data_IF_222326568921
#
_entry.id   IF_222326568921
#
_cell.length_a   1.000
_cell.length_b   1.000
_cell.length_c   1.000
_cell.angle_alpha   90.00
_cell.angle_beta   90.00
_cell.angle_gamma   90.00
#
_symmetry.space_group_name_H-M   'P 1'
#
loop_
_entity.id
_entity.type
_entity.pdbx_description
1 polymer ?
#
# COMPACT_ATOMS: atom_id res chain seq x y z
N UNK A 1 -32.21 -31.14 2.48
CA UNK A 1 -30.94 -32.03 2.67
C UNK A 1 -31.02 -30.94 3.71
N UNK A 2 -30.70 -31.32 5.16
CA UNK A 2 -30.36 -30.72 6.36
C UNK A 2 -28.48 -31.48 6.11
N UNK A 3 -27.68 -30.41 6.43
CA UNK A 3 -26.12 -31.30 6.44
C UNK A 3 -25.83 -31.39 7.48
N UNK A 4 -26.31 -32.61 7.81
CA UNK A 4 -25.76 -33.41 9.15
C UNK A 4 -23.89 -33.24 9.39
N UNK A 5 -23.57 -32.37 10.23
CA UNK A 5 -22.49 -32.14 11.20
C UNK A 5 -22.53 -32.43 11.91
N UNK A 6 -21.60 -32.89 12.60
CA UNK A 6 -20.67 -32.89 13.57
C UNK A 6 -19.87 -32.33 13.99
N UNK A 7 -19.49 -31.60 15.53
CA UNK A 7 -18.62 -31.02 16.01
C UNK A 7 -17.75 -32.29 16.97
N UNK A 8 -16.36 -31.64 15.97
CA UNK A 8 -15.05 -32.31 17.12
C UNK A 8 -14.51 -32.31 18.18
N UNK A 9 -15.28 -31.53 19.00
CA UNK A 9 -14.71 -30.40 19.98
C UNK A 9 -15.00 -31.28 21.56
N UNK A 10 -14.29 -32.24 21.51
CA UNK A 10 -14.47 -33.06 22.70
C UNK A 10 -14.99 -34.59 22.59
N UNK A 11 -15.27 -34.65 21.02
CA UNK A 11 -16.74 -36.01 21.27
C UNK A 11 -15.51 -37.29 20.46
N UNK A 12 -14.36 -36.89 20.12
CA UNK A 12 -13.05 -38.03 19.74
C UNK A 12 -12.28 -38.85 20.56
N UNK A 13 -12.03 -38.27 21.52
CA UNK A 13 -11.64 -38.73 22.77
C UNK A 13 -12.10 -38.73 24.23
N UNK A 14 -12.87 -39.33 24.91
CA UNK A 14 -13.60 -39.61 26.20
C UNK A 14 -12.69 -39.43 27.11
N UNK A 15 -11.56 -39.07 26.97
CA UNK A 15 -10.39 -38.66 28.32
C UNK A 15 -9.43 -36.95 28.25
N UNK A 16 -10.16 -36.40 26.78
CA UNK A 16 -9.86 -35.16 26.93
C UNK A 16 -10.98 -33.97 27.43
N UNK A 17 -10.54 -33.64 28.85
CA UNK A 17 -11.45 -32.63 28.97
C UNK A 17 -11.40 -31.37 28.01
N UNK A 18 -12.81 -30.83 27.81
CA UNK A 18 -12.83 -29.70 26.52
C UNK A 18 -11.31 -28.69 26.81
N UNK A 19 -10.38 -29.30 25.94
CA UNK A 19 -9.19 -27.97 25.70
C UNK A 19 -9.53 -26.60 25.34
N UNK A 20 -9.24 -25.23 26.10
CA UNK A 20 -9.23 -24.00 25.92
C UNK A 20 -8.88 -23.79 24.64
N UNK A 21 -9.18 -23.08 23.78
CA UNK A 21 -9.52 -22.68 22.70
C UNK A 21 -9.18 -20.99 22.27
N UNK A 22 -9.25 -20.04 23.38
CA UNK A 22 -8.84 -18.95 23.56
C UNK A 22 -8.69 -18.95 24.43
N UNK A 23 -7.69 -17.72 24.54
CA UNK A 23 -7.21 -17.53 25.97
C UNK A 23 -6.89 -16.06 25.65
N UNK A 24 -7.81 -14.81 26.78
CA UNK A 24 -7.59 -13.26 26.66
C UNK A 24 -6.98 -12.71 27.58
N UNK A 25 -7.89 -11.67 27.82
CA UNK A 25 -7.41 -10.38 29.44
C UNK A 25 -8.80 -10.73 30.18
N UNK A 26 -9.85 -11.14 29.23
CA UNK A 26 -11.10 -11.19 29.85
C UNK A 26 -11.68 -12.55 30.31
N UNK A 27 -11.22 -13.48 30.29
CA UNK A 27 -11.29 -14.96 30.41
C UNK A 27 -10.79 -15.68 29.20
N UNK A 28 -10.80 -17.17 29.83
CA UNK A 28 -10.91 -18.30 28.81
C UNK A 28 -11.92 -19.07 28.46
N UNK A 29 -12.19 -19.34 26.96
CA UNK A 29 -13.06 -19.97 26.23
C UNK A 29 -12.64 -21.03 25.48
N UNK A 30 -13.89 -21.62 24.78
CA UNK A 30 -13.68 -23.04 24.03
C UNK A 30 -14.82 -22.70 22.84
N UNK A 31 -14.14 -21.79 21.88
CA UNK A 31 -14.94 -20.49 21.26
C UNK A 31 -14.50 -21.65 19.50
N UNK A 32 -13.90 -22.00 19.52
CA UNK A 32 -13.00 -22.68 18.22
C UNK A 32 -13.41 -24.13 18.38
N UNK A 33 -14.32 -24.43 17.00
CA UNK A 33 -14.79 -25.69 16.98
C UNK A 33 -14.21 -26.09 15.12
N UNK A 34 -14.25 -27.28 14.99
CA UNK A 34 -14.43 -27.66 13.71
C UNK A 34 -15.25 -28.95 13.52
N UNK A 35 -15.96 -28.71 12.46
CA UNK A 35 -17.26 -29.15 12.04
C UNK A 35 -17.20 -30.05 10.94
N UNK A 36 -17.58 -31.35 10.84
CA UNK A 36 -17.11 -32.37 10.10
C UNK A 36 -18.50 -32.89 9.45
N UNK A 37 -18.46 -33.69 7.99
CA UNK A 37 -19.63 -34.70 7.46
C UNK A 37 -19.39 -35.98 8.40
N UNK A 38 -20.24 -36.73 9.06
CA UNK A 38 -20.46 -37.86 9.75
C UNK A 38 -19.43 -39.07 9.07
N UNK A 39 -18.63 -38.65 7.62
CA UNK A 39 -18.22 -39.87 7.39
C UNK A 39 -16.36 -39.64 7.62
N UNK A 40 -16.57 -37.77 7.58
CA UNK A 40 -15.39 -37.54 7.77
C UNK A 40 -15.08 -37.57 9.61
N UNK A 41 -16.33 -37.52 9.96
CA UNK A 41 -15.66 -37.94 11.66
C UNK A 41 -15.30 -39.13 12.40
N UNK A 42 -16.26 -40.57 11.44
CA UNK A 42 -15.85 -41.70 11.56
C UNK A 42 -14.65 -42.05 11.64
N UNK A 43 -13.59 -41.09 10.88
CA UNK A 43 -12.51 -41.16 10.64
C UNK A 43 -11.11 -40.32 11.50
N UNK A 44 -11.84 -39.94 12.12
CA UNK A 44 -11.29 -39.12 13.40
C UNK A 44 -10.39 -39.50 14.11
N UNK A 45 -9.21 -39.57 14.32
CA UNK A 45 -8.27 -40.47 15.65
C UNK A 45 -7.94 -39.29 16.38
N UNK A 46 -7.94 -38.11 16.27
CA UNK A 46 -7.36 -37.30 17.37
C UNK A 46 -7.40 -35.67 16.79
N UNK A 47 -7.95 -34.78 17.90
CA UNK A 47 -8.04 -33.63 17.86
C UNK A 47 -7.88 -33.12 19.35
N UNK A 48 -6.59 -32.33 18.81
CA UNK A 48 -6.21 -31.65 19.93
C UNK A 48 -5.56 -29.75 19.55
N UNK A 49 -5.81 -29.37 20.65
CA UNK A 49 -5.25 -27.52 20.78
C UNK A 49 -4.12 -27.80 20.90
N UNK A 50 -3.53 -27.37 19.44
CA UNK A 50 -1.96 -26.90 19.27
C UNK A 50 -1.49 -25.72 20.11
N UNK A 51 -0.17 -25.91 20.26
CA UNK A 51 0.60 -24.94 20.86
C UNK A 51 1.11 -23.77 20.26
N UNK A 52 0.20 -22.71 20.34
CA UNK A 52 0.11 -21.37 19.37
C UNK A 52 1.24 -20.54 19.86
N UNK A 53 1.25 -19.78 18.36
CA UNK A 53 2.47 -18.48 18.09
C UNK A 53 1.28 -17.21 18.25
N UNK A 54 1.30 -16.69 19.05
CA UNK A 54 1.52 -14.89 18.67
C UNK A 54 -0.11 -14.58 18.95
N UNK A 55 -1.25 -15.15 19.00
CA UNK A 55 -2.45 -14.46 18.89
C UNK A 55 -3.47 -15.16 20.70
N UNK A 56 -5.21 -14.39 20.90
CA UNK A 56 -5.40 -14.99 21.94
C UNK A 56 -6.38 -16.44 21.42
N UNK A 57 -6.42 -16.95 20.10
CA UNK A 57 -6.91 -17.76 19.80
C UNK A 57 -5.62 -19.18 19.70
N UNK A 58 -5.97 -20.66 20.10
CA UNK A 58 -5.19 -21.41 19.91
C UNK A 58 -5.45 -22.63 18.63
N UNK A 59 -4.34 -22.83 18.02
CA UNK A 59 -5.00 -23.41 16.65
C UNK A 59 -5.66 -24.91 16.96
N UNK A 60 -6.61 -25.74 16.65
CA UNK A 60 -6.92 -26.98 16.52
C UNK A 60 -6.27 -27.35 15.36
N UNK A 61 -5.63 -28.74 15.75
CA UNK A 61 -5.20 -29.72 14.99
C UNK A 61 -6.14 -31.28 15.20
N UNK A 62 -6.59 -31.34 14.29
CA UNK A 62 -7.35 -32.29 13.14
C UNK A 62 -6.43 -33.98 12.84
N UNK A 63 -6.48 -35.04 13.24
CA UNK A 63 -5.83 -36.22 12.86
C UNK A 63 -7.03 -37.01 12.49
N UNK A 64 -7.00 -37.45 10.95
CA UNK A 64 -7.94 -38.63 10.16
C UNK A 64 -6.87 -40.14 10.38
N UNK A 65 -7.62 -41.03 10.41
CA UNK A 65 -6.96 -42.28 9.77
C UNK A 65 -7.22 -42.59 8.70
N UNK A 66 -7.06 -42.84 7.67
CA UNK A 66 -7.32 -42.97 6.57
C UNK A 66 -6.93 -44.71 6.69
N UNK A 67 -8.24 -45.36 6.98
CA UNK A 67 -7.95 -47.18 7.06
C UNK A 67 -8.02 -47.41 5.24
N UNK A 68 -7.25 -48.11 4.79
CA UNK A 68 -6.55 -48.01 3.44
C UNK A 68 -6.00 -46.83 2.64
N UNK A 69 -4.93 -46.45 2.38
CA UNK A 69 -4.48 -45.95 1.16
C UNK A 69 -5.67 -45.73 0.09
N UNK A 70 -6.22 -44.55 0.56
CA UNK A 70 -7.33 -44.34 -1.17
C UNK A 70 -6.48 -44.55 -2.17
N UNK A 71 -7.67 -45.55 -2.76
CA UNK A 71 -7.15 -46.09 -4.07
C UNK A 71 -6.50 -45.08 -4.85
N UNK A 72 -5.11 -44.75 -4.98
CA UNK A 72 -4.57 -43.99 -5.49
C UNK A 72 -4.44 -44.07 -6.63
N UNK A 73 -5.64 -44.12 -7.53
CA UNK A 73 -5.64 -43.55 -8.69
C UNK A 73 -4.71 -43.01 -8.96
N UNK A 74 -3.70 -43.28 -9.84
CA UNK A 74 -1.85 -43.01 -10.33
C UNK A 74 -1.88 -41.40 -10.99
N UNK A 75 -3.22 -40.69 -10.85
CA UNK A 75 -3.27 -39.59 -11.16
C UNK A 75 -3.69 -38.65 -10.13
N UNK A 76 -3.21 -39.05 -8.99
CA UNK A 76 -3.09 -37.85 -7.42
C UNK A 76 -2.05 -37.75 -6.92
N UNK A 77 -0.84 -38.07 -7.53
CA UNK A 77 0.24 -37.27 -6.56
C UNK A 77 -0.26 -36.26 -6.46
N UNK A 78 0.38 -35.91 -4.89
CA UNK A 78 0.19 -34.41 -4.19
C UNK A 78 0.80 -33.61 -5.47
N UNK A 79 -0.19 -32.45 -5.67
CA UNK A 79 -0.27 -31.28 -6.11
C UNK A 79 0.53 -30.51 -5.62
N UNK A 80 1.87 -30.73 -4.75
CA UNK A 80 2.54 -29.66 -5.10
C UNK A 80 2.76 -29.14 -6.07
N UNK A 81 2.25 -28.12 -6.36
CA UNK A 81 1.88 -27.48 -7.64
C UNK A 81 3.25 -26.99 -8.47
N UNK A 82 3.88 -27.65 -8.92
CA UNK A 82 5.22 -27.80 -9.46
C UNK A 82 4.31 -26.70 -10.72
N UNK A 83 4.98 -26.05 -10.59
CA UNK A 83 4.84 -24.85 -11.56
C UNK A 83 5.21 -25.02 -12.73
N UNK A 84 4.86 -25.23 -13.74
CA UNK A 84 5.44 -25.46 -15.34
C UNK A 84 6.64 -23.64 -15.50
N UNK A 85 7.91 -24.34 -15.10
CA UNK A 85 8.67 -24.01 -15.72
C UNK A 85 8.91 -23.91 -17.54
N UNK A 86 8.48 -22.71 -18.12
CA UNK A 86 8.93 -22.88 -19.29
C UNK A 86 10.29 -22.99 -19.83
N UNK A 87 11.09 -23.26 -20.33
CA UNK A 87 12.85 -23.33 -20.82
C UNK A 87 12.12 -22.03 -21.68
N UNK A 88 12.76 -20.97 -21.32
CA UNK A 88 13.22 -19.90 -21.63
C UNK A 88 13.98 -19.48 -22.61
N UNK A 89 14.89 -20.70 -22.82
CA UNK A 89 15.70 -20.54 -24.12
C UNK A 89 14.95 -20.17 -25.67
N UNK A 90 14.95 -19.09 -25.88
CA UNK A 90 14.20 -18.26 -27.14
C UNK A 90 12.81 -18.31 -27.47
N UNK A 91 12.19 -17.46 -27.36
CA UNK A 91 10.94 -17.29 -27.78
C UNK A 91 11.37 -16.63 -28.95
N UNK A 92 12.47 -16.53 -29.66
CA UNK A 92 12.15 -15.64 -30.75
C UNK A 92 12.71 -16.83 -32.31
N UNK A 93 13.25 -18.51 -31.42
CA UNK A 93 13.58 -19.04 -32.62
C UNK A 93 12.01 -19.95 -32.84
N UNK A 94 10.93 -19.77 -31.91
CA UNK A 94 9.75 -20.57 -31.69
C UNK A 94 9.17 -20.74 -33.34
N UNK A 95 8.77 -19.36 -33.98
CA UNK A 95 7.98 -19.25 -34.93
C UNK A 95 8.05 -20.01 -35.96
N UNK A 96 8.96 -20.47 -36.61
CA UNK A 96 9.40 -20.93 -37.83
C UNK A 96 9.48 -22.76 -37.49
N UNK A 97 9.58 -22.97 -36.70
CA UNK A 97 10.22 -24.76 -36.03
C UNK A 97 9.15 -25.09 -35.53
N UNK A 98 8.43 -24.36 -35.01
CA UNK A 98 7.13 -24.95 -34.28
C UNK A 98 6.06 -25.47 -35.27
N UNK A 99 5.91 -24.64 -36.36
CA UNK A 99 4.92 -25.19 -37.59
C UNK A 99 5.18 -26.04 -37.77
N UNK A 100 6.49 -26.68 -38.34
CA UNK A 100 7.09 -27.64 -38.71
C UNK A 100 6.92 -28.69 -38.15
N UNK A 101 7.31 -28.55 -36.27
CA UNK A 101 7.07 -30.22 -35.66
C UNK A 101 5.60 -30.19 -35.42
N UNK A 102 4.93 -29.12 -35.62
CA UNK A 102 3.31 -29.64 -35.59
C UNK A 102 2.52 -30.42 -36.82
N UNK A 103 3.20 -29.85 -37.85
CA UNK A 103 2.97 -30.47 -39.11
C UNK A 103 3.14 -31.77 -38.90
N UNK A 104 4.24 -32.36 -38.25
CA UNK A 104 5.36 -33.24 -38.46
C UNK A 104 4.29 -34.29 -37.33
N UNK A 105 3.74 -33.66 -36.23
CA UNK A 105 3.28 -34.72 -35.25
C UNK A 105 1.79 -34.83 -35.28
N UNK A 106 1.03 -33.93 -36.78
CA UNK A 106 -0.13 -34.34 -36.38
C UNK A 106 -0.34 -34.20 -37.91
N UNK A 107 -1.22 -35.56 -38.28
CA UNK A 107 -1.20 -35.50 -39.96
C UNK A 107 -2.44 -34.86 -39.79
N UNK A 108 -2.27 -33.60 -40.83
CA UNK A 108 -3.28 -32.84 -41.02
C UNK A 108 -4.69 -33.59 -41.96
N UNK A 109 -4.31 -34.00 -42.91
CA UNK A 109 -5.30 -34.30 -43.43
C UNK A 109 -6.42 -35.41 -42.98
N UNK A 110 -6.35 -35.36 -41.42
CA UNK A 110 -7.40 -36.36 -40.79
C UNK A 110 -8.53 -34.81 -40.28
N UNK A 111 -8.19 -33.64 -40.53
CA UNK A 111 -9.00 -32.99 -39.76
C UNK A 111 -10.17 -32.36 -40.45
N UNK A 112 -11.33 -32.84 -40.45
CA UNK A 112 -12.73 -32.39 -41.18
C UNK A 112 -12.89 -30.90 -41.13
N UNK A 113 -12.98 -30.52 -42.24
CA UNK A 113 -12.93 -28.89 -43.18
C UNK A 113 -14.44 -28.17 -41.77
N UNK A 114 -14.67 -28.72 -40.61
CA UNK A 114 -15.64 -27.71 -39.91
C UNK A 114 -15.15 -27.12 -38.90
N UNK A 115 -15.60 -25.91 -38.38
CA UNK A 115 -15.05 -24.84 -37.83
C UNK A 115 -14.83 -25.18 -36.56
N UNK A 116 -15.34 -26.43 -35.87
CA UNK A 116 -15.05 -27.19 -34.43
C UNK A 116 -14.33 -28.09 -34.27
N UNK A 117 -13.22 -28.18 -33.85
CA UNK A 117 -12.19 -29.07 -33.64
C UNK A 117 -12.63 -29.80 -32.48
N UNK A 118 -13.34 -31.18 -32.41
CA UNK A 118 -13.91 -32.12 -31.18
C UNK A 118 -12.22 -31.63 -30.01
N UNK A 119 -12.85 -31.85 -28.81
CA UNK A 119 -12.91 -31.65 -27.60
C UNK A 119 -11.25 -32.52 -27.65
N UNK A 120 -11.35 -33.58 -27.67
CA UNK A 120 -10.45 -34.60 -27.80
C UNK A 120 -9.30 -34.23 -28.60
N UNK A 121 -8.91 -33.47 -30.18
CA UNK A 121 -8.34 -33.63 -30.79
C UNK A 121 -7.60 -32.18 -30.15
N UNK A 122 -7.98 -31.30 -29.73
CA UNK A 122 -7.27 -30.62 -28.87
C UNK A 122 -6.34 -30.82 -27.71
N UNK A 123 -6.77 -31.82 -27.32
CA UNK A 123 -6.58 -32.70 -25.90
C UNK A 123 -5.04 -33.22 -26.19
N UNK A 124 -5.30 -33.94 -27.44
CA UNK A 124 -3.58 -34.42 -28.17
C UNK A 124 -3.12 -33.24 -28.25
N UNK A 125 -3.15 -32.64 -28.65
CA UNK A 125 -2.58 -31.24 -29.23
C UNK A 125 -1.77 -30.49 -28.36
N UNK A 126 -2.59 -30.71 -26.91
CA UNK A 126 -1.76 -30.00 -25.36
C UNK A 126 -1.02 -30.95 -24.84
N UNK A 127 -1.59 -32.36 -24.85
CA UNK A 127 -0.29 -33.53 -24.40
C UNK A 127 0.82 -33.45 -25.68
N UNK A 128 0.88 -33.64 -26.36
CA UNK A 128 2.33 -33.39 -27.43
C UNK A 128 3.00 -32.08 -27.35
N UNK A 129 2.27 -30.84 -27.16
CA UNK A 129 2.98 -29.89 -26.76
C UNK A 129 3.70 -30.44 -25.08
N UNK A 130 2.75 -30.61 -24.35
CA UNK A 130 3.49 -30.19 -22.81
C UNK A 130 4.81 -31.38 -22.95
N UNK A 131 4.60 -32.59 -23.69
CA UNK A 131 5.48 -33.55 -23.48
C UNK A 131 6.86 -33.12 -23.86
N UNK A 132 7.05 -31.95 -25.23
CA UNK A 132 8.32 -31.83 -26.06
C UNK A 132 9.17 -30.57 -25.08
N UNK A 133 8.16 -29.69 -24.73
CA UNK A 133 8.15 -28.41 -24.12
C UNK A 133 8.65 -28.22 -22.70
N UNK A 134 7.86 -29.01 -21.86
CA UNK A 134 8.01 -28.59 -20.24
C UNK A 134 8.89 -29.61 -19.84
N UNK A 135 9.74 -29.60 -18.92
CA UNK A 135 10.21 -30.79 -17.95
C UNK A 135 10.33 -29.93 -16.77
N UNK A 136 10.04 -31.19 -16.06
CA UNK A 136 9.71 -31.34 -14.23
C UNK A 136 11.10 -31.45 -14.03
N UNK A 137 11.33 -30.31 -13.58
CA UNK A 137 12.41 -30.96 -12.11
C UNK A 137 12.04 -30.88 -11.08
N UNK A 138 12.26 -31.52 -10.32
CA UNK A 138 12.08 -31.53 -8.46
C UNK A 138 12.67 -30.34 -8.20
N UNK A 139 11.96 -30.53 -7.28
CA UNK A 139 12.40 -29.07 -6.09
C UNK A 139 13.53 -29.79 -4.84
N UNK A 140 15.10 -29.12 -5.10
CA UNK A 140 15.72 -29.83 -3.88
C UNK A 140 14.97 -28.71 -3.07
N UNK A 141 14.42 -29.10 -2.01
CA UNK A 141 13.62 -28.03 -1.01
C UNK A 141 14.91 -27.68 0.03
N UNK A 142 15.72 -27.23 -0.45
CA UNK A 142 16.34 -25.93 0.56
C UNK A 142 15.57 -25.47 1.46
N UNK A 143 15.38 -26.17 2.95
CA UNK A 143 14.60 -25.62 4.16
C UNK A 143 14.07 -23.73 3.90
N UNK A 144 13.66 -23.26 3.48
CA UNK A 144 13.31 -22.22 3.13
C UNK A 144 13.37 -21.09 4.12
N UNK A 145 13.62 -21.71 5.43
CA UNK A 145 13.81 -20.63 6.97
C UNK A 145 14.91 -21.50 7.05
N UNK A 146 16.18 -20.96 6.53
CA UNK A 146 17.22 -20.23 7.46
C UNK A 146 16.86 -19.29 8.61
N UNK A 147 16.44 -19.57 9.75
CA UNK A 147 15.99 -18.91 10.71
C UNK A 147 16.47 -17.42 10.39
N UNK A 148 15.55 -16.58 10.76
CA UNK A 148 15.83 -14.85 10.04
C UNK A 148 16.85 -14.53 10.98
N UNK A 149 17.90 -14.04 10.53
CA UNK A 149 19.29 -13.73 11.42
C UNK A 149 19.08 -12.53 12.62
N UNK A 150 17.79 -12.15 12.60
CA UNK A 150 17.28 -11.00 13.97
C UNK A 150 16.56 -12.37 14.70
N UNK A 151 16.13 -13.25 14.18
CA UNK A 151 15.25 -14.31 15.39
C UNK A 151 16.58 -15.14 16.48
N UNK A 152 16.80 -13.93 17.48
CA UNK A 152 18.04 -14.80 18.31
C UNK A 152 18.10 -15.78 19.45
N UNK A 153 18.69 -16.48 20.58
CA UNK A 153 18.68 -16.96 21.25
C UNK A 153 17.90 -15.99 22.42
N UNK A 154 17.34 -14.77 22.48
CA UNK A 154 15.95 -14.42 23.74
C UNK A 154 15.08 -14.57 22.47
N UNK A 155 14.44 -14.38 21.13
CA UNK A 155 13.43 -14.56 20.61
C UNK A 155 12.93 -15.93 21.48
N UNK A 156 14.02 -16.72 20.90
CA UNK A 156 13.54 -18.44 21.23
C UNK A 156 13.56 -18.67 22.83
N UNK A 157 13.98 -17.79 23.51
CA UNK A 157 14.21 -17.88 25.32
C UNK A 157 12.73 -17.55 25.68
N UNK A 158 12.19 -16.53 25.44
CA UNK A 158 10.72 -15.98 25.72
C UNK A 158 9.55 -16.86 24.70
N UNK A 159 9.95 -17.30 23.48
CA UNK A 159 9.19 -18.15 23.21
C UNK A 159 9.01 -19.60 23.87
N UNK A 160 9.55 -20.17 24.37
CA UNK A 160 9.95 -21.46 24.85
C UNK A 160 9.14 -20.79 26.07
N UNK A 161 9.41 -19.65 26.89
CA UNK A 161 8.46 -19.44 28.40
C UNK A 161 7.36 -19.45 27.61
N UNK A 162 6.83 -18.88 26.98
CA UNK A 162 5.26 -18.73 26.51
C UNK A 162 4.44 -19.64 26.35
N UNK A 163 5.33 -21.13 25.82
CA UNK A 163 5.01 -22.64 25.80
C UNK A 163 4.78 -22.69 26.98
N UNK A 164 5.79 -23.12 27.48
CA UNK A 164 5.75 -23.72 29.09
C UNK A 164 4.68 -22.91 30.10
N UNK A 165 4.03 -21.57 29.78
CA UNK A 165 3.03 -20.50 30.36
C UNK A 165 1.83 -21.35 29.72
N UNK A 166 1.78 -21.93 28.85
CA UNK A 166 0.51 -22.31 28.08
C UNK A 166 0.41 -23.62 28.55
N UNK A 167 1.44 -24.39 28.99
CA UNK A 167 0.97 -25.60 29.29
C UNK A 167 0.25 -25.53 30.85
N UNK A 168 1.03 -25.38 31.77
CA UNK A 168 0.54 -24.43 33.00
C UNK A 168 -0.91 -24.24 32.76
N UNK A 169 -1.64 -22.76 32.42
CA UNK A 169 -2.77 -22.86 32.27
C UNK A 169 -3.66 -23.55 31.82
N UNK A 170 -3.72 -24.69 30.67
CA UNK A 170 -4.04 -25.54 30.74
C UNK A 170 -4.36 -26.63 31.36
N UNK A 171 -3.55 -26.99 32.04
CA UNK A 171 -3.52 -27.70 33.51
C UNK A 171 -4.30 -27.33 35.13
N UNK A 172 -4.23 -25.73 34.88
CA UNK A 172 -4.71 -24.58 36.38
C UNK A 172 -5.08 -23.45 35.59
N UNK A 173 -6.35 -23.30 35.57
CA UNK A 173 -7.01 -21.87 35.39
C UNK A 173 -7.01 -21.01 36.28
N UNK A 174 -5.28 -20.88 36.72
CA UNK A 174 -5.08 -19.90 37.96
C UNK A 174 -5.18 -18.37 37.40
N UNK A 175 -5.96 -17.37 37.43
CA UNK A 175 -5.96 -15.65 36.85
C UNK A 175 -4.64 -15.47 37.08
N UNK A 176 -4.00 -15.64 38.20
CA UNK A 176 -2.32 -15.09 38.41
C UNK A 176 -1.74 -15.19 37.26
N UNK A 177 -1.41 -16.44 36.94
CA UNK A 177 -0.72 -17.42 35.70
C UNK A 177 -1.20 -16.98 34.34
N UNK A 178 -2.62 -16.39 34.67
CA UNK A 178 -2.90 -16.04 32.63
C UNK A 178 -2.68 -14.24 33.22
N UNK A 179 -2.76 -13.59 33.85
CA UNK A 179 -2.16 -12.38 33.91
C UNK A 179 -0.55 -12.22 33.61
N UNK A 180 0.51 -13.19 34.13
CA UNK A 180 1.84 -13.43 33.50
C UNK A 180 2.08 -13.73 32.47
N UNK A 181 1.06 -14.51 31.78
CA UNK A 181 1.23 -15.41 30.60
C UNK A 181 1.02 -13.70 29.28
N UNK A 182 0.24 -13.04 29.46
CA UNK A 182 -0.76 -12.03 28.64
C UNK A 182 0.85 -10.39 28.62
N UNK A 183 1.43 -10.50 30.05
CA UNK A 183 2.45 -10.07 29.88
C UNK A 183 3.50 -10.42 29.38
N UNK A 184 3.99 -11.42 29.11
CA UNK A 184 4.96 -12.34 28.67
C UNK A 184 4.86 -12.14 26.98
N UNK A 185 3.68 -12.22 26.85
CA UNK A 185 3.25 -12.23 25.63
C UNK A 185 3.29 -10.76 24.88
N UNK A 186 2.79 -9.72 25.47
CA UNK A 186 3.42 -8.55 25.38
C UNK A 186 4.57 -8.36 25.30
N UNK A 187 5.42 -8.57 26.22
CA UNK A 187 6.63 -8.36 26.00
C UNK A 187 7.70 -9.25 24.48
N UNK A 188 6.77 -10.68 24.83
CA UNK A 188 7.62 -11.01 22.89
C UNK A 188 6.87 -10.21 21.83
N UNK A 189 5.69 -10.08 21.80
CA UNK A 189 5.44 -8.95 20.83
C UNK A 189 6.41 -7.88 20.17
N UNK A 190 6.82 -7.10 21.05
CA UNK A 190 7.30 -5.90 21.25
C UNK A 190 8.71 -6.05 20.99
N UNK A 191 9.19 -7.22 21.55
CA UNK A 191 10.65 -7.84 20.97
C UNK A 191 10.64 -8.26 20.18
N UNK A 192 10.05 -9.07 19.44
CA UNK A 192 9.78 -9.43 17.85
C UNK A 192 9.65 -7.98 16.67
N UNK A 193 8.52 -7.32 17.30
CA UNK A 193 8.99 -5.71 16.39
C UNK A 193 10.05 -5.35 16.23
N UNK A 194 10.60 -4.74 17.52
CA UNK A 194 11.48 -3.85 18.08
C UNK A 194 13.17 -4.76 17.06
N UNK A 195 13.21 -6.62 16.98
CA UNK A 195 14.52 -6.42 16.46
C UNK A 195 14.65 -7.26 14.66
N UNK A 196 13.09 -6.84 14.75
CA UNK A 196 12.76 -6.90 13.20
C UNK A 196 13.08 -5.31 12.41
N UNK A 197 12.74 -4.09 13.05
CA UNK A 197 12.94 -3.47 12.62
C UNK A 197 14.49 -2.87 12.77
N UNK A 198 14.83 -3.09 13.77
CA UNK A 198 16.39 -2.84 13.75
C UNK A 198 17.38 -3.81 13.02
N UNK A 199 17.20 -4.70 12.44
CA UNK A 199 17.87 -5.50 11.47
C UNK A 199 17.63 -5.04 10.41
N UNK A 200 15.97 -4.34 9.58
CA UNK A 200 16.17 -3.41 8.90
C UNK A 200 16.86 -2.26 8.62
N UNK A 201 16.72 -1.64 9.95
CA UNK A 201 17.24 0.24 9.69
C UNK A 201 19.23 -0.17 9.49
N UNK A 202 19.49 -1.45 10.12
CA UNK A 202 20.87 -1.72 9.91
C UNK A 202 21.27 -2.19 8.84
N UNK A 203 20.46 -2.95 7.89
CA UNK A 203 20.50 -3.45 6.75
C UNK A 203 20.56 -2.52 5.39
N UNK A 204 19.29 -1.83 6.33
CA UNK A 204 19.85 -0.20 5.07
C UNK A 204 20.54 0.97 5.11
N UNK A 205 21.03 1.02 6.20
CA UNK A 205 22.17 1.47 6.73
C UNK A 205 23.60 1.44 5.88
N UNK A 206 23.43 0.31 6.08
CA UNK A 206 24.78 -0.85 5.77
C UNK A 206 24.53 -0.21 3.93
N UNK A 207 23.55 -0.64 3.43
CA UNK A 207 22.61 -0.20 2.24
C UNK A 207 23.41 1.57 1.95
N UNK A 208 22.59 2.25 2.96
CA UNK A 208 23.03 3.79 2.27
C UNK A 208 24.02 3.68 2.76
N UNK A 209 25.07 3.46 3.34
CA UNK A 209 26.57 3.41 3.05
C UNK A 209 27.67 3.31 1.84
N UNK A 210 26.42 2.06 1.55
CA UNK A 210 27.43 1.50 0.33
C UNK A 210 26.68 2.21 -0.92
N UNK A 211 25.36 2.97 -0.62
CA UNK A 211 24.92 3.89 -1.81
C UNK A 211 25.55 4.90 -1.96
N UNK A 212 26.73 5.64 -1.03
CA UNK A 212 27.13 7.14 -1.41
C UNK A 212 28.26 7.47 -2.22
N UNK A 213 27.07 8.10 -2.99
CA UNK A 213 27.82 9.32 -3.71
C UNK A 213 28.25 9.27 -5.43
N UNK A 214 28.72 7.88 -5.62
CA UNK A 214 28.86 8.00 -7.18
C UNK A 214 28.04 6.99 -8.14
N UNK A 215 27.80 7.59 -9.47
CA UNK A 215 27.34 6.50 -10.51
C UNK A 215 27.74 4.95 -10.38
N UNK A 216 28.68 4.92 -10.06
CA UNK A 216 29.07 3.33 -9.92
C UNK A 216 28.23 2.94 -8.68
N UNK A 217 28.09 3.69 -7.29
CA UNK A 217 27.48 2.91 -6.90
C UNK A 217 25.81 2.36 -6.98
N UNK A 218 25.23 3.50 -7.97
CA UNK A 218 23.92 3.05 -8.23
C UNK A 218 23.99 1.89 -8.99
N UNK A 219 24.92 2.02 -10.39
CA UNK A 219 25.30 0.97 -11.03
C UNK A 219 25.24 -0.13 -10.30
N UNK A 220 26.11 -0.41 -9.36
CA UNK A 220 26.57 -1.62 -8.74
C UNK A 220 25.36 -1.89 -7.79
N UNK A 221 24.00 -1.03 -7.20
CA UNK A 221 22.71 -1.99 -6.61
C UNK A 221 22.49 -1.68 -7.54
N UNK A 222 22.14 -1.59 -8.83
CA UNK A 222 21.07 -1.67 -9.44
C UNK A 222 21.37 -2.71 -10.22
N UNK A 223 22.51 -3.51 -10.84
CA UNK A 223 23.47 -4.25 -11.12
C UNK A 223 23.17 -5.73 -10.06
N UNK A 224 23.49 -5.88 -8.69
CA UNK A 224 23.41 -6.43 -7.86
C UNK A 224 21.72 -6.94 -7.51
N UNK A 225 20.31 -5.95 -7.73
CA UNK A 225 19.02 -5.88 -7.68
C UNK A 225 18.42 -7.01 -9.03
N UNK A 226 19.79 -6.92 -10.29
CA UNK A 226 19.10 -7.35 -11.28
C UNK A 226 19.40 -9.12 -10.80
N UNK A 227 20.60 -9.33 -10.65
CA UNK A 227 21.16 -10.61 -10.14
C UNK A 227 20.15 -11.24 -9.28
N UNK A 228 20.11 -10.23 -8.62
CA UNK A 228 18.71 -10.86 -7.62
C UNK A 228 17.39 -11.55 -8.20
N UNK A 229 16.98 -10.67 -9.13
CA UNK A 229 15.50 -10.54 -9.77
C UNK A 229 15.67 -11.86 -10.67
N UNK A 230 16.74 -11.88 -11.37
CA UNK A 230 17.29 -13.11 -12.29
C UNK A 230 17.48 -14.34 -11.85
N UNK A 231 17.62 -14.40 -10.16
CA UNK A 231 17.74 -15.85 -9.29
C UNK A 231 16.12 -15.83 -8.48
N UNK A 232 15.42 -14.89 -8.94
CA UNK A 232 14.21 -15.17 -8.55
C UNK A 232 13.32 -15.41 -9.83
N UNK A 233 13.87 -15.69 -11.19
CA UNK A 233 13.09 -15.59 -12.26
C UNK A 233 11.85 -14.21 -12.48
N UNK A 234 12.29 -13.42 -12.08
CA UNK A 234 11.64 -12.00 -12.19
C UNK A 234 12.30 -11.36 -13.41
N UNK A 235 11.54 -11.00 -14.32
CA UNK A 235 12.12 -9.98 -15.69
C UNK A 235 11.46 -8.31 -15.29
N UNK A 236 12.41 -7.50 -15.53
CA UNK A 236 12.45 -6.23 -15.52
C UNK A 236 12.09 -5.25 -16.71
N UNK A 237 10.97 -4.83 -16.71
CA UNK A 237 10.65 -3.94 -17.45
C UNK A 237 11.50 -2.59 -18.32
N UNK A 238 12.59 -2.83 -18.58
CA UNK A 238 13.37 -1.78 -19.05
C UNK A 238 12.60 -0.52 -19.67
N UNK A 239 11.77 -1.00 -20.45
CA UNK A 239 10.59 0.30 -21.07
C UNK A 239 10.15 1.13 -19.87
N UNK A 240 9.67 0.86 -18.96
CA UNK A 240 9.39 1.39 -17.37
C UNK A 240 10.17 1.67 -16.83
N UNK A 241 11.27 1.34 -16.17
CA UNK A 241 11.96 1.43 -15.24
C UNK A 241 13.22 2.69 -16.04
N UNK A 242 13.49 3.70 -15.49
CA UNK A 242 14.03 5.25 -15.87
C UNK A 242 14.67 5.42 -14.49
N UNK A 243 15.87 6.25 -15.12
CA UNK A 243 16.84 6.97 -13.63
C UNK A 243 16.33 8.18 -13.66
N UNK A 244 16.27 9.17 -12.02
CA UNK A 244 15.48 10.18 -12.30
C UNK A 244 16.44 10.83 -11.44
N UNK A 245 17.72 11.68 -11.58
CA UNK A 245 18.55 11.93 -10.75
C UNK A 245 18.26 13.56 -10.38
N UNK A 246 18.24 13.60 -9.39
CA UNK A 246 18.05 14.84 -8.72
C UNK A 246 18.85 15.73 -8.45
N UNK A 247 18.95 17.00 -8.84
CA UNK A 247 20.40 18.10 -9.05
C UNK A 247 19.57 19.23 -9.00
N UNK A 248 20.42 20.13 -8.53
CA UNK A 248 19.98 21.67 -8.42
C UNK A 248 21.20 21.81 -9.74
N UNK A 249 21.86 21.60 -10.77
CA UNK A 249 22.52 22.03 -11.53
C UNK A 249 21.47 21.63 -13.01
N UNK A 250 21.41 22.96 -13.92
CA UNK A 250 20.47 22.51 -14.96
C UNK A 250 21.04 21.65 -16.12
N UNK A 251 22.38 22.19 -16.05
CA UNK A 251 23.32 20.58 -17.06
C UNK A 251 23.38 19.43 -16.39
N UNK A 252 22.68 19.02 -16.89
CA UNK A 252 22.24 17.86 -16.81
C UNK A 252 22.90 16.36 -17.48
N UNK A 253 24.04 16.01 -17.50
CA UNK A 253 24.49 14.72 -18.57
C UNK A 253 23.53 13.74 -18.38
N UNK A 254 22.76 13.66 -19.52
CA UNK A 254 21.23 12.69 -19.69
C UNK A 254 21.76 11.15 -20.57
N UNK A 255 23.10 10.68 -20.26
CA UNK A 255 23.80 9.57 -20.60
C UNK A 255 23.05 8.30 -20.34
N UNK A 256 22.72 7.56 -20.32
CA UNK A 256 21.83 6.17 -20.23
C UNK A 256 23.02 5.53 -19.08
N UNK A 257 22.11 5.16 -18.27
CA UNK A 257 23.07 4.47 -16.97
C UNK A 257 23.00 3.03 -17.86
N UNK A 258 24.26 2.58 -18.02
CA UNK A 258 24.12 1.24 -18.24
C UNK A 258 24.44 0.08 -17.47
N UNK A 259 23.46 -0.83 -17.65
CA UNK A 259 23.48 -1.66 -16.43
C UNK A 259 23.68 -3.59 -17.29
N UNK A 260 23.52 -4.06 -16.43
CA UNK A 260 23.56 -5.93 -16.82
C UNK A 260 22.40 -6.23 -17.55
N UNK A 261 22.03 -6.21 -18.61
CA UNK A 261 20.60 -6.43 -19.51
C UNK A 261 20.33 -5.14 -20.40
N UNK A 262 21.03 -4.22 -20.02
CA UNK A 262 20.48 -3.29 -21.03
C UNK A 262 20.71 -1.61 -20.40
N UNK A 263 20.22 -0.69 -21.08
CA UNK A 263 20.17 0.60 -20.41
C UNK A 263 19.27 1.14 -19.87
N UNK A 264 19.15 1.96 -18.78
CA UNK A 264 18.18 2.76 -18.42
C UNK A 264 18.51 4.44 -18.79
N UNK A 265 17.23 4.23 -19.27
CA UNK A 265 17.03 6.21 -19.64
C UNK A 265 16.79 6.90 -18.41
N UNK A 266 17.79 8.01 -18.76
CA UNK A 266 17.70 9.22 -17.69
C UNK A 266 17.15 10.01 -17.74
N UNK A 267 15.96 10.73 -17.24
CA UNK A 267 14.51 11.47 -17.33
C UNK A 267 14.76 12.44 -16.99
N UNK A 268 14.14 13.31 -17.04
CA UNK A 268 13.98 15.39 -16.24
C UNK A 268 13.23 14.85 -15.18
N UNK A 269 11.62 14.14 -15.40
CA UNK A 269 10.39 13.73 -14.81
C UNK A 269 10.15 12.86 -14.90
N UNK A 270 9.69 12.31 -13.60
CA UNK A 270 9.35 10.79 -13.41
C UNK A 270 7.95 10.82 -12.89
N UNK A 271 6.83 10.17 -13.31
CA UNK A 271 5.78 9.71 -12.42
C UNK A 271 5.40 8.59 -11.78
N UNK A 272 5.50 9.14 -10.42
CA UNK A 272 5.33 7.98 -9.29
C UNK A 272 4.21 7.96 -8.77
N UNK A 273 3.74 6.79 -8.35
CA UNK A 273 2.06 6.38 -7.97
C UNK A 273 1.24 8.06 -8.26
N UNK A 274 1.58 8.37 -9.34
CA UNK A 274 0.32 9.99 -10.08
C UNK A 274 1.02 10.72 -9.59
N UNK A 275 2.26 10.87 -8.92
CA UNK A 275 3.02 12.35 -8.44
C UNK A 275 3.92 12.52 -9.54
N UNK A 276 4.11 14.04 -10.05
CA UNK A 276 5.39 14.06 -11.00
C UNK A 276 6.69 14.26 -10.26
N UNK A 277 7.85 13.92 -10.22
CA UNK A 277 8.52 14.15 -9.68
C UNK A 277 9.57 14.51 -11.06
N UNK A 278 10.46 15.89 -10.76
CA UNK A 278 11.18 16.54 -11.52
C UNK A 278 12.40 16.28 -10.78
N UNK A 279 13.55 16.93 -11.71
CA UNK A 279 15.10 16.32 -11.35
C UNK A 279 15.16 17.37 -10.43
N UNK A 280 14.57 18.75 -10.08
CA UNK A 280 14.72 19.95 -9.50
C UNK A 280 13.55 19.76 -8.79
N UNK A 281 13.62 18.82 -8.11
CA UNK A 281 11.92 18.74 -7.06
C UNK A 281 10.77 19.86 -7.46
N UNK A 282 10.80 20.59 -8.19
CA UNK A 282 9.97 21.60 -8.86
C UNK A 282 8.45 20.61 -9.21
N UNK A 283 7.34 21.50 -7.87
CA UNK A 283 6.18 20.77 -8.34
C UNK A 283 5.26 21.20 -9.59
N UNK A 284 6.26 22.27 -10.17
CA UNK A 284 5.22 23.10 -11.29
C UNK A 284 4.67 22.40 -12.50
N UNK A 285 5.61 21.24 -13.24
CA UNK A 285 4.87 20.34 -13.81
C UNK A 285 3.73 19.44 -13.55
N UNK A 286 4.07 19.10 -11.91
CA UNK A 286 3.09 18.51 -11.15
C UNK A 286 1.61 19.02 -11.71
N UNK A 287 1.21 19.98 -10.73
CA UNK A 287 0.62 21.01 -10.84
C UNK A 287 -0.14 21.61 -11.78
N UNK A 288 0.74 21.71 -13.16
CA UNK A 288 -0.27 22.15 -14.26
C UNK A 288 -0.45 20.96 -14.87
N UNK A 289 -0.04 19.51 -14.67
CA UNK A 289 -0.84 18.53 -15.16
C UNK A 289 -2.37 18.23 -13.90
N UNK A 290 -2.00 18.74 -12.87
CA UNK A 290 -3.32 18.39 -11.93
C UNK A 290 -4.36 19.51 -12.36
N UNK A 291 -4.22 21.16 -12.56
CA UNK A 291 -4.62 22.13 -13.08
C UNK A 291 -5.32 21.38 -14.40
N UNK A 292 -4.79 20.80 -15.63
CA UNK A 292 -5.42 20.66 -16.96
C UNK A 292 -6.44 19.58 -16.52
N UNK A 293 -6.13 18.60 -15.92
CA UNK A 293 -7.00 17.62 -15.38
C UNK A 293 -8.30 17.99 -14.87
N UNK A 294 -8.47 18.77 -13.70
CA UNK A 294 -8.87 19.37 -12.99
C UNK A 294 -9.84 20.20 -13.73
N UNK A 295 -9.45 20.91 -14.48
CA UNK A 295 -10.30 21.92 -15.20
C UNK A 295 -10.92 21.12 -16.68
N UNK A 296 -10.65 20.04 -17.04
CA UNK A 296 -10.98 19.38 -17.90
C UNK A 296 -12.41 18.46 -17.27
N UNK A 297 -12.17 18.18 -16.25
CA UNK A 297 -13.71 18.04 -14.99
C UNK A 297 -14.34 19.02 -15.12
N UNK A 298 -13.88 20.04 -14.49
CA UNK A 298 -14.97 20.90 -14.17
C UNK A 298 -15.93 21.41 -15.37
N UNK A 299 -15.01 21.77 -16.84
CA UNK A 299 -15.97 21.95 -17.67
C UNK A 299 -16.77 20.72 -18.18
N UNK A 300 -16.60 19.67 -17.66
CA UNK A 300 -17.88 19.04 -18.13
C UNK A 300 -18.81 19.14 -17.19
N UNK A 301 -18.29 19.29 -16.15
CA UNK A 301 -19.63 19.73 -15.13
C UNK A 301 -20.59 21.02 -15.58
N UNK A 302 -19.49 22.29 -15.98
CA UNK A 302 -20.34 23.15 -16.35
C UNK A 302 -21.19 22.82 -17.58
N UNK A 303 -20.88 22.02 -18.58
CA UNK A 303 -21.56 21.72 -19.94
C UNK A 303 -22.56 20.95 -19.05
N UNK A 304 -22.61 19.57 -18.73
CA UNK A 304 -23.86 19.38 -17.99
C UNK A 304 -25.17 20.04 -17.25
N UNK A 305 -24.24 21.16 -16.50
CA UNK A 305 -25.44 21.98 -15.66
C UNK A 305 -26.24 23.01 -16.26
N UNK A 306 -25.52 23.41 -17.64
CA UNK A 306 -26.14 24.24 -18.17
C UNK A 306 -26.95 23.30 -19.89
N UNK A 307 -26.51 22.22 -19.91
CA UNK A 307 -27.59 21.51 -21.06
C UNK A 307 -28.57 20.73 -20.17
N UNK A 308 -28.32 19.40 -19.29
CA UNK A 308 -29.24 18.55 -18.95
C UNK A 308 -28.88 18.41 -17.42
N UNK A 309 -28.30 19.53 -16.74
CA UNK A 309 -28.55 19.23 -15.16
C UNK A 309 -29.48 20.39 -14.20
N UNK A 310 -30.41 20.78 -15.10
CA UNK A 310 -31.06 21.66 -14.22
C UNK A 310 -30.94 23.15 -13.86
N UNK A 311 -29.99 23.20 -14.28
CA UNK A 311 -29.16 24.04 -13.46
C UNK A 311 -29.32 24.20 -12.12
N UNK A 312 -29.12 23.24 -11.34
CA UNK A 312 -29.36 23.10 -9.94
C UNK A 312 -28.00 23.20 -9.37
N UNK A 313 -27.53 24.93 -8.79
CA UNK A 313 -26.73 25.29 -8.31
C UNK A 313 -26.05 24.43 -7.35
N UNK A 314 -26.38 24.22 -6.26
CA UNK A 314 -25.80 23.28 -4.74
C UNK A 314 -25.30 21.91 -5.22
N UNK A 315 -26.15 21.40 -6.21
CA UNK A 315 -25.66 20.10 -6.66
C UNK A 315 -23.98 20.49 -7.91
N UNK A 316 -24.21 21.27 -8.30
CA UNK A 316 -23.05 21.32 -9.49
C UNK A 316 -22.17 21.79 -7.98
N UNK A 317 -22.10 22.49 -7.22
CA UNK A 317 -20.85 22.95 -6.39
C UNK A 317 -20.38 21.29 -5.49
N UNK A 318 -21.42 20.64 -4.89
CA UNK A 318 -21.41 19.64 -4.27
C UNK A 318 -20.18 18.34 -5.29
N UNK A 319 -20.75 18.53 -6.59
CA UNK A 319 -20.18 17.01 -7.50
C UNK A 319 -18.12 17.94 -7.71
N UNK A 320 -18.72 19.30 -8.01
CA UNK A 320 -17.19 19.60 -8.01
C UNK A 320 -15.89 19.45 -6.80
N UNK A 321 -16.55 19.95 -5.92
CA UNK A 321 -16.55 19.54 -4.12
C UNK A 321 -15.71 18.06 -4.53
N UNK A 322 -16.56 16.98 -5.12
CA UNK A 322 -16.39 15.37 -4.89
C UNK A 322 -15.60 15.12 -6.05
N UNK A 323 -15.43 15.50 -7.17
CA UNK A 323 -14.61 15.17 -8.41
C UNK A 323 -13.63 16.09 -8.19
N UNK A 324 -13.75 17.19 -8.99
CA UNK A 324 -12.49 18.27 -9.12
C UNK A 324 -11.36 18.97 -8.06
N UNK A 325 -11.87 18.90 -7.00
CA UNK A 325 -11.23 19.29 -5.90
C UNK A 325 -10.28 17.88 -4.98
N UNK A 326 -10.61 16.30 -5.09
CA UNK A 326 -9.35 15.76 -4.80
C UNK A 326 -8.48 15.19 -6.45
N UNK A 327 -8.98 15.45 -7.24
CA UNK A 327 -8.25 15.60 -8.24
C UNK A 327 -7.12 16.83 -9.01
N UNK A 328 -7.42 17.74 -8.20
CA UNK A 328 -6.30 18.94 -8.21
C UNK A 328 -5.59 18.86 -6.77
N UNK A 329 -5.83 18.00 -5.49
CA UNK A 329 -5.62 18.19 -4.38
C UNK A 329 -4.58 16.63 -4.27
N UNK A 330 -4.56 16.15 -5.52
CA UNK A 330 -3.97 14.06 -5.47
C UNK A 330 -1.73 14.70 -4.81
N UNK A 331 -1.96 14.36 -3.49
CA UNK A 331 -0.64 14.06 -3.21
C UNK A 331 -0.38 15.24 -2.71
N UNK A 332 -1.17 16.66 -1.70
CA UNK A 332 -0.79 18.03 -2.09
C UNK A 332 -0.39 17.69 0.09
N UNK A 333 -0.32 16.20 0.29
CA UNK A 333 0.46 16.39 1.67
C UNK A 333 1.96 16.40 1.72
N UNK A 334 2.73 16.19 0.22
CA UNK A 334 4.14 16.10 -0.20
C UNK A 334 4.33 17.90 -0.66
N UNK A 335 3.10 18.66 -1.77
CA UNK A 335 3.95 19.41 -2.13
C UNK A 335 2.86 20.83 -1.92
N UNK A 336 2.60 20.51 -1.10
CA UNK A 336 1.63 22.23 -0.33
C UNK A 336 2.92 23.18 0.18
N UNK A 337 4.22 22.46 0.22
CA UNK A 337 5.58 23.43 0.79
C UNK A 337 6.01 23.89 -0.20
N UNK A 338 5.53 24.20 -1.43
CA UNK A 338 6.29 24.19 -2.57
C UNK A 338 5.17 24.91 -3.31
N UNK A 339 3.66 25.45 -2.96
CA UNK A 339 2.60 26.28 -3.93
C UNK A 339 3.16 27.23 -4.10
N UNK A 340 3.05 27.59 -5.30
CA UNK A 340 3.85 28.95 -6.39
C UNK A 340 2.49 28.79 -7.61
N UNK A 341 1.78 30.31 -7.63
CA UNK A 341 0.70 30.53 -7.99
C UNK A 341 -0.69 30.64 -7.52
N UNK A 342 -1.85 30.84 -8.13
CA UNK A 342 -2.81 31.11 -7.96
C UNK A 342 -3.67 29.63 -7.85
N UNK A 343 -3.80 28.93 -6.88
CA UNK A 343 -4.49 27.43 -6.79
C UNK A 343 -6.13 27.78 -7.15
N UNK A 344 -6.51 28.80 -6.34
CA UNK A 344 -7.95 28.46 -6.31
C UNK A 344 -8.58 29.12 -7.51
N UNK A 345 -7.64 29.18 -8.77
CA UNK A 345 -7.99 29.45 -10.30
C UNK A 345 -9.52 29.10 -10.92
N UNK A 346 -9.59 27.23 -11.03
CA UNK A 346 -10.61 26.80 -11.33
C UNK A 346 -11.50 26.97 -10.83
N UNK A 347 -11.64 27.41 -9.50
CA UNK A 347 -12.82 27.11 -8.71
C UNK A 347 -13.35 28.31 -8.78
N UNK A 348 -12.65 29.55 -8.81
CA UNK A 348 -13.17 30.96 -9.37
C UNK A 348 -13.33 31.02 -10.68
N UNK A 349 -13.10 30.19 -11.87
CA UNK A 349 -13.74 29.88 -13.04
C UNK A 349 -15.12 29.28 -12.96
N UNK A 350 -14.96 28.20 -12.54
CA UNK A 350 -16.09 27.43 -12.19
C UNK A 350 -16.98 27.79 -11.65
N UNK A 351 -16.88 28.75 -10.45
CA UNK A 351 -18.06 29.40 -9.75
C UNK A 351 -18.55 30.55 -11.01
N UNK A 352 -17.94 31.49 -11.58
CA UNK A 352 -17.81 32.32 -12.41
C UNK A 352 -18.77 32.09 -13.70
N UNK A 353 -18.62 30.93 -13.91
CA UNK A 353 -19.13 29.78 -15.24
C UNK A 353 -20.72 29.47 -14.57
N UNK A 354 -21.35 29.29 -13.54
CA UNK A 354 -22.48 28.85 -13.03
C UNK A 354 -23.20 30.18 -12.87
N UNK A 355 -22.96 30.73 -12.90
CA UNK A 355 -23.37 32.53 -11.91
C UNK A 355 -23.18 33.33 -13.03
N UNK A 356 -22.79 33.20 -13.57
CA UNK A 356 -23.17 34.16 -15.14
C UNK A 356 -22.15 35.67 -14.76
N UNK A 357 -21.49 35.92 -13.47
CA UNK A 357 -20.76 37.81 -13.31
C UNK A 357 -19.62 37.91 -14.01
N UNK A 358 -19.66 38.94 -14.15
CA UNK A 358 -18.50 39.67 -15.10
C UNK A 358 -17.54 38.95 -14.93
N UNK A 359 -16.14 39.06 -15.16
CA UNK A 359 -14.64 39.09 -14.88
C UNK A 359 -14.45 39.83 -14.10
N UNK A 360 -14.50 41.64 -13.67
CA UNK A 360 -14.22 42.26 -12.53
C UNK A 360 -14.68 41.79 -11.50
N UNK A 361 -15.46 40.91 -11.04
CA UNK A 361 -16.00 40.44 -10.17
C UNK A 361 -14.64 39.31 -9.25
N UNK A 362 -14.29 39.74 -8.12
CA UNK A 362 -12.78 39.19 -7.80
C UNK A 362 -13.54 37.59 -7.18
N UNK A 363 -12.20 36.74 -7.33
CA UNK A 363 -12.34 35.56 -7.02
C UNK A 363 -12.70 35.07 -5.50
N UNK A 364 -12.05 36.50 -4.49
CA UNK A 364 -12.65 36.52 -3.47
C UNK A 364 -13.90 36.93 -2.71
N UNK A 365 -14.72 37.56 -3.43
CA UNK A 365 -16.37 37.53 -3.71
C UNK A 365 -16.73 36.76 -3.97
N UNK A 366 -16.60 35.60 -4.41
CA UNK A 366 -17.29 34.79 -5.49
C UNK A 366 -16.87 33.37 -4.26
N UNK A 367 -15.66 33.16 -3.73
CA UNK A 367 -15.90 32.72 -3.02
C UNK A 367 -16.93 32.76 -1.32
N UNK A 368 -16.71 34.00 -1.28
CA UNK A 368 -17.44 34.13 0.30
C UNK A 368 -19.33 34.15 -0.36
N UNK A 369 -19.76 34.86 -1.20
CA UNK A 369 -21.11 34.39 -1.82
C UNK A 369 -21.50 32.88 -1.89
N UNK A 370 -20.39 32.10 -2.40
CA UNK A 370 -21.10 30.81 -2.56
C UNK A 370 -20.53 29.71 -0.90
N UNK A 371 -19.98 30.59 -0.65
CA UNK A 371 -19.40 29.46 1.00
C UNK A 371 -18.60 28.59 0.55
N UNK A 372 -17.43 29.11 -0.56
CA UNK A 372 -16.19 27.93 -0.71
C UNK A 372 -14.82 28.74 -0.01
N UNK A 373 -14.32 27.55 0.63
CA UNK A 373 -13.13 27.75 1.18
C UNK A 373 -12.40 27.93 0.02
N UNK A 374 -10.66 28.35 0.17
CA UNK A 374 -9.88 27.86 -0.78
C UNK A 374 -9.22 26.64 -0.70
N UNK A 375 -8.99 26.16 -1.90
CA UNK A 375 -8.21 25.35 -2.25
C UNK A 375 -6.54 25.05 -1.82
N UNK A 376 -6.72 26.36 -1.71
CA UNK A 376 -5.14 26.62 -0.72
C UNK A 376 -5.33 26.39 0.95
N UNK A 377 -6.25 26.54 1.28
CA UNK A 377 -6.47 26.16 2.65
C UNK A 377 -6.82 24.48 2.87
N UNK A 378 -7.80 24.19 2.03
CA UNK A 378 -7.83 22.64 1.70
C UNK A 378 -6.51 22.06 2.04
N UNK A 379 -5.69 21.84 0.86
CA UNK A 379 -4.38 21.85 0.92
C UNK A 379 -3.77 21.77 2.37
N UNK A 380 -3.37 22.90 2.71
CA UNK A 380 -2.63 22.87 4.04
C UNK A 380 -3.53 21.44 5.10
N UNK A 381 -4.71 22.37 5.07
CA UNK A 381 -5.90 21.19 5.96
C UNK A 381 -5.43 20.03 5.79
N UNK A 382 -5.03 19.17 4.62
CA UNK A 382 -4.58 18.07 4.49
C UNK A 382 -2.90 18.38 4.97
N UNK A 383 -2.34 18.64 4.27
CA UNK A 383 -0.99 18.77 4.50
C UNK A 383 -0.62 18.91 6.02
N UNK A 384 -1.46 19.61 7.13
CA UNK A 384 -1.24 19.85 8.36
C UNK A 384 -1.78 18.25 9.13
N UNK A 385 -2.82 17.84 8.49
CA UNK A 385 -3.03 16.57 9.24
C UNK A 385 -2.14 15.73 9.26
N UNK A 386 -2.13 15.24 7.75
CA UNK A 386 -1.08 14.30 7.41
C UNK A 386 0.14 14.59 8.50
N UNK A 387 0.89 15.89 8.62
CA UNK A 387 1.98 16.52 9.05
C UNK A 387 1.44 15.08 10.32
N UNK A 388 0.86 15.55 11.42
CA UNK A 388 0.40 15.69 12.91
C UNK A 388 0.15 14.11 13.05
N UNK A 389 -0.39 13.31 11.83
CA UNK A 389 -0.65 11.66 11.52
C UNK A 389 0.90 11.46 11.69
N UNK A 390 1.47 11.63 11.11
CA UNK A 390 2.94 11.32 10.78
C UNK A 390 3.64 11.24 12.35
N UNK A 391 3.26 12.20 12.77
CA UNK A 391 4.15 12.36 14.20
C UNK A 391 3.46 11.70 15.24
N UNK A 392 1.95 11.80 15.36
CA UNK A 392 1.20 10.82 16.47
C UNK A 392 1.48 9.53 16.03
N UNK A 393 1.97 9.44 15.48
CA UNK A 393 2.01 7.56 15.04
C UNK A 393 2.26 6.91 15.74
N UNK A 394 2.08 6.36 16.66
CA UNK A 394 2.55 5.26 17.79
C UNK A 394 4.12 4.60 17.96
N UNK A 395 4.64 4.33 18.92
CA UNK A 395 5.78 3.61 19.15
C UNK A 395 5.97 2.60 18.66
N UNK A 396 4.54 1.95 17.91
CA UNK A 396 4.17 0.76 17.49
C UNK A 396 5.08 1.11 15.49
N UNK A 397 4.75 2.20 15.10
CA UNK A 397 4.97 2.63 13.67
C UNK A 397 6.23 3.38 13.65
N UNK A 398 6.82 3.92 14.73
CA UNK A 398 8.23 4.90 15.06
C UNK A 398 9.06 3.74 14.44
N UNK A 399 9.00 2.47 14.00
CA UNK A 399 9.95 1.94 13.19
C UNK A 399 10.01 2.23 11.48
N UNK A 400 8.71 2.57 11.31
CA UNK A 400 8.50 3.70 9.63
C UNK A 400 9.43 4.30 9.64
N UNK A 401 10.34 4.18 7.61
CA UNK A 401 10.80 5.26 7.17
C UNK A 401 10.65 7.03 7.60
N UNK A 402 9.24 7.08 8.04
CA UNK A 402 9.10 8.18 8.44
C UNK A 402 9.50 8.71 9.50
N UNK A 403 9.90 8.20 10.52
CA UNK A 403 10.96 9.00 11.78
C UNK A 403 11.92 9.15 11.34
N UNK A 404 12.92 8.05 10.34
CA UNK A 404 14.00 8.11 9.99
C UNK A 404 14.64 9.85 9.29
N UNK A 405 13.15 9.82 8.11
CA UNK A 405 13.11 11.43 7.69
C UNK A 405 13.35 12.06 8.34
N UNK A 406 12.22 12.17 9.89
CA UNK A 406 12.24 13.60 10.65
C UNK A 406 13.29 13.55 11.60
N UNK A 407 14.29 12.45 11.97
CA UNK A 407 15.82 12.72 12.06
C UNK A 407 16.75 12.87 11.56
N UNK A 408 16.79 13.14 10.67
CA UNK A 408 17.38 13.64 9.05
C UNK A 408 18.33 14.17 9.65
N UNK A 409 19.91 14.67 9.50
CA UNK A 409 20.40 15.84 10.19
C UNK A 409 20.18 16.67 9.02
N UNK A 410 19.56 16.22 7.44
CA UNK A 410 19.69 17.55 6.11
C UNK A 410 18.29 17.99 6.42
N UNK A 411 18.14 19.21 7.02
CA UNK A 411 17.35 20.45 6.99
C UNK A 411 16.45 20.30 5.52
N UNK A 412 15.67 19.52 5.56
CA UNK A 412 14.72 19.64 4.19
C UNK A 412 13.75 20.69 3.94
N UNK A 413 13.31 21.43 3.06
CA UNK A 413 12.61 22.93 2.79
C UNK A 413 11.33 22.34 3.15
N UNK A 414 10.69 21.01 2.90
CA UNK A 414 9.72 20.44 3.44
C UNK A 414 9.25 20.70 5.16
N UNK A 415 10.25 20.40 5.57
CA UNK A 415 10.06 20.16 6.94
C UNK A 415 10.34 22.11 7.64
N UNK A 416 11.18 22.98 6.74
CA UNK A 416 11.41 24.30 7.13
C UNK A 416 10.00 24.72 6.80
N UNK A 417 9.44 24.76 5.55
CA UNK A 417 7.99 25.56 5.49
C UNK A 417 7.07 25.03 6.49
N UNK A 418 6.92 23.61 6.35
CA UNK A 418 5.53 22.89 7.71
C UNK A 418 6.16 23.90 9.11
N UNK A 419 7.32 24.16 9.54
CA UNK A 419 7.86 24.80 10.43
C UNK A 419 7.46 26.33 10.85
N UNK A 420 7.41 27.09 9.46
CA UNK A 420 6.65 27.88 8.91
C UNK A 420 5.64 28.13 9.51
N UNK A 421 5.16 27.41 8.70
CA UNK A 421 3.60 27.07 8.75
C UNK A 421 2.92 27.57 9.72
N UNK A 422 3.07 26.11 10.51
CA UNK A 422 2.55 25.99 11.78
C UNK A 422 3.00 27.30 12.91
N UNK A 423 3.88 27.73 13.29
CA UNK A 423 4.37 29.16 14.02
C UNK A 423 3.78 30.56 13.30
N UNK A 424 3.42 30.20 11.75
CA UNK A 424 2.05 31.59 11.61
C UNK A 424 1.15 31.30 12.75
N UNK A 425 0.51 29.66 12.46
CA UNK A 425 -0.86 29.38 12.80
C UNK A 425 -0.89 30.09 14.22
N UNK A 426 0.50 29.78 14.68
CA UNK A 426 0.03 29.70 16.37
C UNK A 426 0.67 31.11 16.83
N UNK A 427 1.17 31.95 16.08
CA UNK A 427 1.28 33.00 16.34
C UNK A 427 2.76 32.97 16.92
N UNK A 428 3.24 32.47 16.64
CA UNK A 428 4.62 32.04 17.28
C UNK A 428 5.94 33.12 16.36
N UNK A 429 7.30 33.32 17.44
CA UNK A 429 8.30 34.48 16.58
C UNK A 429 9.06 33.54 16.09
N UNK A 430 9.69 34.13 14.69
CA UNK A 430 10.41 33.80 14.30
C UNK A 430 11.68 32.55 14.77
N UNK A 431 11.79 33.06 15.67
CA UNK A 431 13.31 32.56 16.20
C UNK A 431 12.88 31.34 17.17
N UNK A 432 11.13 31.50 17.56
CA UNK A 432 11.22 29.87 18.69
C UNK A 432 11.37 28.74 17.66
N UNK A 433 12.13 28.18 18.37
CA UNK A 433 12.40 26.14 18.14
C UNK A 433 11.01 25.72 18.11
N UNK A 434 10.05 25.51 17.10
CA UNK A 434 9.12 24.69 17.15
C UNK A 434 9.41 23.25 16.42
N UNK A 435 9.59 22.33 18.03
CA UNK A 435 9.68 21.29 17.66
C UNK A 435 7.88 20.33 17.93
N UNK A 436 7.89 19.58 16.07
CA UNK A 436 6.70 19.53 15.83
C UNK A 436 6.56 18.05 16.78
N UNK A 437 7.67 17.80 17.05
CA UNK A 437 7.40 16.23 18.23
C UNK A 437 6.29 16.18 19.20
N UNK A 438 6.49 17.63 19.50
CA UNK A 438 5.43 18.27 20.79
C UNK A 438 4.28 18.71 20.55
N UNK A 439 3.85 18.45 19.25
CA UNK A 439 2.44 18.91 18.97
C UNK A 439 1.81 17.92 19.05
N UNK A 440 0.53 17.54 19.96
CA UNK A 440 -0.33 16.75 20.29
C UNK A 440 -1.15 16.98 19.24
N UNK A 441 -1.88 15.79 19.17
CA UNK A 441 -2.99 15.53 18.34
C UNK A 441 -4.26 15.87 18.11
N UNK A 442 -4.51 16.52 19.60
CA UNK A 442 -5.25 17.03 20.31
C UNK A 442 -5.74 18.45 20.21
N UNK A 443 -4.26 18.92 19.05
CA UNK A 443 -4.59 20.42 18.81
C UNK A 443 -5.02 20.53 17.74
N UNK A 444 -5.23 19.50 17.05
CA UNK A 444 -5.32 19.50 14.92
C UNK A 444 -7.15 20.55 15.25
N UNK A 445 -8.18 20.39 15.85
CA UNK A 445 -9.07 21.15 15.45
C UNK A 445 -8.92 22.59 15.59
N UNK A 446 -8.12 22.78 17.05
CA UNK A 446 -7.89 24.15 17.10
C UNK A 446 -6.90 24.87 15.75
N UNK A 447 -6.34 23.92 15.07
CA UNK A 447 -4.97 24.64 14.03
C UNK A 447 -6.22 25.05 13.23
N UNK A 448 -6.98 23.71 12.61
CA UNK A 448 -7.89 23.79 11.40
C UNK A 448 -8.81 25.25 11.93
N UNK A 449 -9.19 25.47 13.07
CA UNK A 449 -9.95 26.42 13.24
C UNK A 449 -9.31 27.70 12.80
N UNK A 450 -8.03 27.77 13.20
CA UNK A 450 -7.39 28.97 13.33
C UNK A 450 -7.22 29.13 11.59
N UNK A 451 -6.71 28.14 10.58
CA UNK A 451 -6.51 28.08 9.29
C UNK A 451 -7.95 28.65 8.75
N UNK A 452 -8.98 28.50 9.17
CA UNK A 452 -10.23 28.62 8.69
C UNK A 452 -10.56 30.20 8.79
N UNK A 453 -10.40 30.43 10.18
CA UNK A 453 -10.08 31.96 10.41
C UNK A 453 -9.21 33.04 9.54
N UNK A 454 -8.23 32.65 9.44
CA UNK A 454 -7.11 32.96 8.61
C UNK A 454 -7.90 33.46 7.02
N UNK A 455 -8.16 32.35 6.34
CA UNK A 455 -8.24 32.02 5.14
C UNK A 455 -9.52 32.88 4.95
N UNK A 456 -10.84 33.20 6.22
CA UNK A 456 -11.69 33.93 6.05
C UNK A 456 -11.27 35.18 5.63
N UNK A 457 -10.67 35.64 6.88
CA UNK A 457 -10.13 36.91 7.02
C UNK A 457 -9.59 37.46 5.80
N UNK A 458 -8.59 36.42 5.12
CA UNK A 458 -7.95 36.92 3.24
C UNK A 458 -8.81 36.85 2.25
N UNK A 459 -9.92 36.23 2.65
CA UNK A 459 -10.83 36.39 1.49
C UNK A 459 -11.77 37.37 1.66
N UNK A 460 -12.01 37.81 2.94
CA UNK A 460 -12.85 39.39 2.94
C UNK A 460 -12.03 40.47 3.01
N UNK A 461 -10.71 40.51 3.17
CA UNK A 461 -10.05 41.23 2.43
C UNK A 461 -9.81 41.84 1.33
N UNK A 462 -9.45 40.74 0.64
CA UNK A 462 -9.47 40.89 -0.80
C UNK A 462 -11.04 40.93 -1.92
N UNK A 463 -11.54 40.74 -1.64
CA UNK A 463 -13.06 40.89 -1.48
C UNK A 463 -13.66 42.26 -1.55
N UNK A 464 -13.43 43.08 -1.32
CA UNK A 464 -13.43 44.25 -0.87
C UNK A 464 -13.17 46.00 -2.29
N UNK A 465 -13.48 44.69 -3.49
CA UNK A 465 -13.71 45.35 -4.85
C UNK A 465 -14.84 46.09 -5.35
N UNK A 466 -14.95 46.81 -6.22
CA UNK A 466 -16.16 47.45 -6.42
C UNK A 466 -17.61 46.98 -6.92
N UNK A 467 -17.35 45.66 -6.91
CA UNK A 467 -18.47 44.68 -7.59
C UNK A 467 -18.72 43.89 -6.24
N UNK A 468 -18.42 43.77 -5.29
CA UNK A 468 -18.61 42.70 -4.29
C UNK A 468 -20.19 43.54 -2.97
N UNK A 469 -20.47 42.19 -2.88
CA UNK A 469 -21.49 42.21 -1.51
C UNK A 469 -21.00 43.27 -0.77
N UNK A 470 -19.76 42.88 -0.12
CA UNK A 470 -19.50 43.33 0.74
C UNK A 470 -18.80 44.81 1.33
N UNK A 471 -18.83 45.90 -0.02
CA UNK A 471 -18.72 47.09 -0.50
C UNK A 471 -20.18 47.53 -0.44
N UNK A 472 -20.87 46.68 -0.67
CA UNK A 472 -22.74 47.27 -0.59
C UNK A 472 -22.84 46.92 0.87
N UNK A 473 -22.38 46.54 1.76
CA UNK A 473 -22.94 46.26 3.65
C UNK A 473 -23.41 45.23 3.73
N UNK A 474 -23.59 44.33 2.42
CA UNK A 474 -24.71 42.62 2.45
C UNK A 474 -23.65 41.99 3.42
N UNK A 475 -24.21 41.28 3.87
CA UNK A 475 -23.56 40.35 4.96
C UNK A 475 -23.17 39.05 3.99
N UNK A 476 -22.21 38.19 3.80
CA UNK A 476 -22.26 36.70 2.88
C UNK A 476 -22.91 35.83 3.87
N UNK A 477 -23.60 34.63 2.83
CA UNK A 477 -24.75 33.96 3.49
C UNK A 477 -23.72 32.68 4.44
#
# INVERSE_FOLDING_TARGET
MENDLCIANGNITPLSSQQLTCITSRGTSVVDYILLTPELFSISTKMEVAEYFGGDHLPLTLMLNLIEPLPVSSNYRTMVQSHPVYKTKKWTSLSSSLALDIQKSFDMSAVPSDPILPADQYRKLLDAFSTTYITTTSPTYQRLFSESPWFDKECKALRRRIRKMVRIIKSSNDPQTRAKLIDIKRTYRNMIHCKKQQYIFEAWSTLRSAVERTAADLANAVNAFIAYCKAEALNINYKKSKVLHFTRSRKLKLEPLKITGGYLEKVKAFKYLGLIFTYNLSWTTHLKSAFLAATTTSNAIVRFYHQKGGKHLPAAIQIFNAKVVPKLLYGCEVWTTAISGNLDRPLHMFLRSLSGVPRCVSGAALRLEFAQPSIARRAWSRAISYTLHLLASDARIRGGFSNLILRDIHNSPWKTTINHKFRSLLNLNCKTVLNLECISPVALPLIKKKLQQLDFSNTASCARGPCSGLALAIPPP
#
